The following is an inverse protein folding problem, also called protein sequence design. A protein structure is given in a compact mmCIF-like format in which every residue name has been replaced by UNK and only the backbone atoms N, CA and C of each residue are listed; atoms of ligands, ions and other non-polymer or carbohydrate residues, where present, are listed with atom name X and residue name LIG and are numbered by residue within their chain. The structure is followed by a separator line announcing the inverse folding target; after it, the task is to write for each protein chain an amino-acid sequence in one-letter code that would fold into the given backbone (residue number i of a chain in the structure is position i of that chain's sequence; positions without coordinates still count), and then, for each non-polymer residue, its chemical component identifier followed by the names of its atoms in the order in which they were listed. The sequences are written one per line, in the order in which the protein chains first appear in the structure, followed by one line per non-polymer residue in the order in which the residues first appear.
data_IF_279815000950
#
_entry.id   IF_279815000950
#
_cell.length_a   1.000
_cell.length_b   1.000
_cell.length_c   1.000
_cell.angle_alpha   90.00
_cell.angle_beta   90.00
_cell.angle_gamma   90.00
#
_symmetry.space_group_name_H-M   'P 1'
#
loop_
_entity.id
_entity.type
_entity.pdbx_description
1 polymer ?
#
# COMPACT_ATOMS: atom_id res chain seq x y z
N UNK A 1 -11.46 -4.09 -3.80
CA UNK A 1 -10.34 -4.20 -3.19
C UNK A 1 -8.95 -3.26 -4.75
N UNK A 2 -8.92 -2.79 -4.53
CA UNK A 2 -7.91 -1.15 -5.76
C UNK A 2 -6.80 -1.84 -5.22
N UNK A 3 -6.05 -2.97 -6.29
CA UNK A 3 -4.47 -2.94 -6.08
C UNK A 3 -4.01 -1.04 -5.87
N UNK A 4 -3.31 -0.85 -4.93
CA UNK A 4 -2.06 0.21 -5.06
C UNK A 4 -1.52 -0.12 -5.47
N UNK A 5 -0.98 -0.05 -7.26
CA UNK A 5 0.15 -0.05 -7.80
C UNK A 5 1.37 0.74 -7.38
N UNK A 6 2.48 -0.18 -6.95
CA UNK A 6 3.78 0.65 -6.44
C UNK A 6 4.57 0.68 -7.44
N UNK A 7 4.36 2.15 -8.17
CA UNK A 7 5.61 2.35 -9.13
C UNK A 7 7.24 2.49 -8.61
N UNK A 8 8.12 2.03 -9.39
CA UNK A 8 9.03 1.36 -8.45
C UNK A 8 9.78 2.76 -8.53
N UNK A 9 10.86 2.52 -7.76
CA UNK A 9 10.98 4.14 -7.62
C UNK A 9 13.21 3.47 -7.74
N UNK A 10 13.75 4.16 -8.37
CA UNK A 10 15.32 4.23 -8.73
C UNK A 10 16.21 3.38 -7.40
N UNK A 11 15.80 3.54 -6.17
CA UNK A 11 16.76 2.97 -4.89
C UNK A 11 15.93 1.89 -4.44
N UNK A 12 16.37 0.55 -4.96
CA UNK A 12 16.79 -0.47 -4.46
C UNK A 12 16.33 -0.28 -2.53
N UNK A 13 15.27 -0.06 -1.54
CA UNK A 13 14.92 -0.39 -0.05
C UNK A 13 15.77 -1.40 0.38
N UNK A 14 15.64 -2.65 -0.37
CA UNK A 14 15.87 -3.97 -0.19
C UNK A 14 17.50 -4.05 0.50
N UNK A 15 17.85 -3.61 1.83
CA UNK A 15 18.91 -3.84 3.04
C UNK A 15 18.33 -4.49 4.14
N UNK A 16 17.67 -5.33 4.64
CA UNK A 16 17.99 -6.53 5.34
C UNK A 16 17.64 -7.86 5.20
N UNK A 17 18.39 -8.27 4.68
CA UNK A 17 18.73 -9.63 4.95
C UNK A 17 20.52 -10.41 4.24
N UNK A 18 21.51 -10.02 4.85
CA UNK A 18 22.82 -10.64 4.81
C UNK A 18 24.02 -10.63 5.73
N UNK A 19 23.54 -10.72 7.05
CA UNK A 19 24.71 -10.79 7.87
C UNK A 19 23.58 -12.08 9.02
N UNK A 20 24.35 -13.29 8.62
CA UNK A 20 24.02 -14.35 9.60
C UNK A 20 24.85 -15.42 8.35
N UNK A 21 25.97 -15.95 8.15
CA UNK A 21 26.90 -17.23 8.46
C UNK A 21 27.81 -17.02 7.39
N UNK A 22 28.98 -16.62 8.07
CA UNK A 22 30.37 -17.67 8.32
C UNK A 22 31.30 -16.95 9.27
N UNK A 23 31.24 -17.72 10.55
CA UNK A 23 32.45 -17.75 11.26
C UNK A 23 32.94 -19.61 11.60
N UNK A 24 33.79 -19.50 10.56
CA UNK A 24 35.03 -20.83 11.15
C UNK A 24 36.03 -21.21 10.23
N UNK A 25 37.26 -20.92 10.76
CA UNK A 25 38.24 -21.15 10.41
C UNK A 25 39.18 -21.16 9.16
N UNK A 26 40.45 -20.57 9.14
CA UNK A 26 41.74 -20.84 9.08
C UNK A 26 42.37 -19.54 9.02
N UNK A 27 43.78 -19.53 9.51
CA UNK A 27 44.37 -18.98 9.09
C UNK A 27 45.44 -20.02 8.94
N UNK A 28 47.21 -19.60 8.54
CA UNK A 28 47.81 -18.38 8.12
C UNK A 28 47.93 -18.43 6.94
N UNK A 29 49.08 -17.10 7.14
CA UNK A 29 50.33 -16.98 6.10
C UNK A 29 50.22 -15.60 4.56
N UNK A 30 51.14 -15.28 4.63
CA UNK A 30 52.07 -14.70 3.49
C UNK A 30 51.50 -13.20 2.63
N UNK A 31 52.36 -12.14 3.40
CA UNK A 31 53.09 -11.08 2.24
C UNK A 31 52.23 -9.92 1.44
N UNK A 32 51.93 -8.70 1.93
CA UNK A 32 51.80 -7.68 1.28
C UNK A 32 52.46 -7.09 -0.01
N UNK A 33 52.13 -6.58 -0.72
CA UNK A 33 51.33 -5.32 -0.83
C UNK A 33 50.47 -4.75 -1.76
N UNK A 34 49.14 -4.30 -0.90
CA UNK A 34 48.07 -3.74 -2.24
C UNK A 34 47.50 -2.37 -1.18
N UNK A 35 48.82 -1.65 -0.46
CA UNK A 35 48.23 -0.25 0.57
C UNK A 35 47.93 0.80 0.02
N UNK A 36 46.60 0.94 -1.04
CA UNK A 36 46.64 1.93 -1.93
C UNK A 36 44.68 2.57 -1.54
N UNK A 37 44.35 1.49 -1.49
CA UNK A 37 42.60 1.66 -1.43
C UNK A 37 42.01 1.46 -0.11
N UNK A 38 42.93 0.79 0.94
CA UNK A 38 42.28 1.02 2.71
C UNK A 38 42.31 1.89 3.01
N UNK A 39 43.82 2.59 2.88
CA UNK A 39 44.51 4.12 3.32
C UNK A 39 43.08 4.98 3.34
N UNK A 40 41.93 5.29 2.44
CA UNK A 40 40.97 6.38 2.60
C UNK A 40 39.82 5.89 3.23
N UNK A 41 39.88 4.59 3.07
CA UNK A 41 38.53 4.32 4.29
C UNK A 41 39.13 4.11 5.94
N UNK A 42 40.12 4.10 5.88
CA UNK A 42 41.09 3.93 7.35
C UNK A 42 41.61 5.30 7.84
N UNK A 43 41.39 6.33 6.72
CA UNK A 43 41.84 8.04 7.19
C UNK A 43 40.35 8.24 7.41
N UNK A 44 39.28 8.30 6.67
CA UNK A 44 37.98 8.44 6.81
C UNK A 44 37.51 7.88 8.24
N UNK A 45 37.84 7.01 8.92
CA UNK A 45 37.53 6.40 10.33
C UNK A 45 38.41 6.85 11.69
N UNK A 46 39.52 6.85 10.92
CA UNK A 46 40.24 7.99 12.02
C UNK A 46 40.58 9.04 11.71
N UNK A 47 39.48 9.89 11.40
CA UNK A 47 39.08 11.50 11.59
C UNK A 47 37.95 11.38 12.42
N UNK A 48 37.07 10.13 12.27
CA UNK A 48 35.89 10.07 13.22
C UNK A 48 36.37 10.04 14.66
N UNK A 49 37.36 8.84 15.05
CA UNK A 49 37.74 9.18 16.43
C UNK A 49 38.87 9.37 16.88
N UNK A 50 39.18 11.05 16.27
CA UNK A 50 40.14 12.13 16.86
C UNK A 50 39.16 13.11 17.07
N UNK A 51 37.84 13.45 16.67
CA UNK A 51 37.08 14.77 16.50
C UNK A 51 36.42 14.95 17.66
N UNK A 52 37.09 14.49 19.07
CA UNK A 52 36.35 14.40 20.24
C UNK A 52 37.02 16.06 20.82
N UNK A 53 36.85 17.35 19.82
CA UNK A 53 37.22 18.65 20.45
C UNK A 53 36.38 19.86 19.18
N UNK A 54 35.51 19.95 19.71
CA UNK A 54 35.04 21.67 18.86
C UNK A 54 35.39 22.57 17.69
N UNK A 55 35.06 22.04 16.57
CA UNK A 55 34.54 22.71 15.15
C UNK A 55 33.39 22.31 14.22
N UNK A 56 32.32 22.98 13.99
CA UNK A 56 31.40 22.91 13.00
C UNK A 56 31.83 21.67 12.24
N UNK A 57 31.22 20.50 12.09
CA UNK A 57 31.82 20.11 10.99
C UNK A 57 31.52 20.68 9.56
N UNK A 58 32.70 20.38 8.73
CA UNK A 58 32.59 21.31 7.83
C UNK A 58 31.60 20.91 6.76
N UNK A 59 30.77 21.87 5.60
CA UNK A 59 29.94 21.34 4.95
C UNK A 59 29.78 19.72 4.17
N UNK A 60 30.97 19.50 3.84
CA UNK A 60 31.20 18.52 3.00
C UNK A 60 30.76 17.55 4.36
N UNK A 61 31.50 17.34 5.82
CA UNK A 61 31.16 16.35 6.53
C UNK A 61 29.62 15.87 6.94
N UNK A 62 28.92 17.34 7.16
CA UNK A 62 28.12 17.06 7.72
C UNK A 62 26.61 16.60 6.25
N UNK A 63 27.45 17.12 5.22
CA UNK A 63 26.58 16.43 4.13
C UNK A 63 27.02 14.64 4.04
N UNK A 64 27.97 14.17 4.24
CA UNK A 64 28.48 12.48 4.22
C UNK A 64 27.56 11.82 5.19
N UNK A 65 27.44 12.91 6.53
CA UNK A 65 26.50 12.51 7.76
C UNK A 65 24.94 12.52 7.01
N UNK A 66 24.71 13.45 6.78
CA UNK A 66 23.65 13.58 6.38
C UNK A 66 22.79 12.18 5.01
N UNK A 67 23.76 11.61 4.13
CA UNK A 67 23.74 10.73 2.97
C UNK A 67 23.58 9.48 4.39
N UNK A 68 24.65 9.14 5.43
CA UNK A 68 24.29 8.02 5.77
C UNK A 68 23.42 8.15 7.02
N UNK A 69 22.46 8.81 7.59
CA UNK A 69 21.49 8.92 8.44
C UNK A 69 20.69 8.82 7.20
N UNK A 70 20.73 9.68 6.17
CA UNK A 70 19.16 8.71 4.72
C UNK A 70 19.40 6.91 4.68
N UNK A 71 20.70 6.50 4.34
CA UNK A 71 20.89 5.15 4.35
C UNK A 71 20.05 4.65 5.53
N UNK A 72 20.21 4.75 6.69
CA UNK A 72 19.58 4.08 7.74
C UNK A 72 18.30 4.71 8.06
N UNK A 73 17.53 5.16 7.43
CA UNK A 73 16.14 4.96 7.12
C UNK A 73 15.43 6.54 8.25
N UNK A 74 16.44 7.43 8.65
CA UNK A 74 16.12 8.54 9.49
C UNK A 74 16.48 9.79 8.57
N UNK A 75 15.17 9.81 7.72
CA UNK A 75 15.36 11.09 6.83
C UNK A 75 15.02 11.97 7.31
N UNK A 76 14.14 12.30 8.78
CA UNK A 76 14.00 13.78 8.91
C UNK A 76 15.25 14.19 9.58
N UNK A 77 16.43 14.03 10.15
CA UNK A 77 17.31 14.25 10.70
C UNK A 77 18.77 14.68 9.38
N UNK A 78 18.51 13.67 8.43
CA UNK A 78 19.15 13.73 7.43
C UNK A 78 18.46 14.65 6.41
N UNK A 79 17.23 15.02 6.78
CA UNK A 79 16.64 16.07 5.82
C UNK A 79 17.50 17.49 6.61
N UNK A 80 17.26 17.64 7.98
CA UNK A 80 18.11 19.03 8.46
C UNK A 80 19.83 19.06 8.32
N UNK A 81 20.22 18.41 8.14
CA UNK A 81 21.64 18.37 7.98
C UNK A 81 22.07 18.92 6.53
N UNK A 82 21.09 17.99 5.87
CA UNK A 82 21.01 18.84 4.22
C UNK A 82 20.54 20.09 4.30
N UNK A 83 19.79 20.74 5.12
CA UNK A 83 19.45 21.93 4.96
C UNK A 83 20.65 22.95 5.58
N UNK A 84 20.58 22.19 6.26
CA UNK A 84 22.11 22.93 6.99
C UNK A 84 23.42 23.56 6.27
N UNK A 85 23.54 22.96 5.32
CA UNK A 85 24.92 22.93 4.00
C UNK A 85 24.31 22.97 2.58
N UNK A 86 22.74 23.84 2.66
CA UNK A 86 22.34 23.57 1.57
C UNK A 86 22.96 24.94 1.02
N UNK A 87 22.78 25.92 1.52
CA UNK A 87 23.77 27.73 1.16
C UNK A 87 24.85 27.10 0.54
N UNK A 88 25.64 26.19 1.24
CA UNK A 88 27.33 26.14 0.97
C UNK A 88 27.89 25.52 -0.15
N UNK A 89 26.42 24.19 -0.52
CA UNK A 89 26.60 23.49 -1.55
C UNK A 89 25.28 23.88 -2.68
N UNK A 90 25.36 24.75 -2.55
CA UNK A 90 23.91 25.24 -3.55
C UNK A 90 24.17 24.91 -4.89
N UNK A 91 25.51 24.69 -5.77
CA UNK A 91 25.89 24.04 -6.81
C UNK A 91 25.96 22.13 -6.90
N UNK A 92 25.80 21.46 -5.75
CA UNK A 92 25.28 20.25 -5.81
C UNK A 92 24.41 19.93 -6.07
N UNK A 93 24.00 19.07 -7.52
CA UNK A 93 22.91 18.07 -8.06
C UNK A 93 22.27 17.24 -6.72
N UNK A 94 23.50 16.30 -6.55
CA UNK A 94 23.06 15.90 -5.08
C UNK A 94 22.32 15.65 -4.22
N UNK A 95 23.20 16.95 -3.63
CA UNK A 95 22.23 17.51 -2.50
C UNK A 95 20.75 17.29 -2.57
N UNK A 96 20.27 18.07 -3.49
CA UNK A 96 18.62 18.11 -3.88
C UNK A 96 18.28 16.88 -4.15
N UNK A 97 19.05 16.26 -4.71
CA UNK A 97 18.28 14.36 -4.91
C UNK A 97 18.56 13.52 -3.35
N UNK A 98 19.19 13.59 -3.04
CA UNK A 98 19.04 13.09 -1.68
C UNK A 98 18.30 13.58 -0.52
N UNK A 99 18.01 14.97 -0.83
CA UNK A 99 17.10 15.69 -0.02
C UNK A 99 16.03 15.26 -0.42
N UNK A 100 15.61 15.18 -1.70
CA UNK A 100 14.42 14.82 -2.51
C UNK A 100 13.44 13.51 -1.82
N UNK A 101 14.99 12.38 -1.94
CA UNK A 101 14.43 11.06 -1.89
C UNK A 101 14.62 10.92 -0.02
N UNK A 102 14.86 11.64 0.79
CA UNK A 102 14.06 11.78 2.05
C UNK A 102 13.07 12.41 2.19
N UNK A 103 12.56 13.05 1.36
CA UNK A 103 11.44 13.55 1.36
C UNK A 103 9.78 12.83 0.79
N UNK A 104 10.66 12.35 -0.35
CA UNK A 104 9.46 11.41 -0.80
C UNK A 104 9.03 10.42 0.26
N UNK A 105 10.36 9.75 1.14
CA UNK A 105 10.10 8.40 2.04
C UNK A 105 8.87 9.17 3.26
N UNK A 106 9.18 10.43 3.82
CA UNK A 106 8.38 10.82 4.25
C UNK A 106 6.74 11.36 4.03
N UNK A 107 6.69 11.36 2.76
CA UNK A 107 5.09 11.20 1.78
C UNK A 107 4.91 12.67 1.73
N UNK A 108 6.31 13.48 1.88
CA UNK A 108 6.32 15.01 1.47
C UNK A 108 6.58 15.20 -0.05
N UNK A 109 5.68 14.62 -0.55
CA UNK A 109 6.01 14.89 -2.38
C UNK A 109 5.58 16.16 -3.08
N UNK A 110 5.22 17.03 -2.16
CA UNK A 110 5.02 18.10 -3.40
C UNK A 110 6.83 18.89 -2.98
N UNK A 111 7.18 18.90 -2.12
CA UNK A 111 8.61 19.21 -1.72
C UNK A 111 9.66 18.28 -2.31
N UNK A 112 9.48 17.21 -2.58
CA UNK A 112 10.18 16.05 -3.11
C UNK A 112 10.39 16.26 -4.91
N UNK A 113 9.18 16.46 -5.30
CA UNK A 113 9.12 17.38 -6.38
C UNK A 113 9.76 18.81 -6.70
N UNK A 114 9.87 19.88 -5.86
CA UNK A 114 10.61 20.81 -6.07
C UNK A 114 12.14 20.42 -5.56
N UNK A 115 12.51 19.64 -5.15
CA UNK A 115 14.24 19.14 -4.40
C UNK A 115 14.63 18.17 -6.36
N UNK A 116 13.76 17.34 -6.83
CA UNK A 116 13.99 16.66 -7.90
C UNK A 116 14.05 17.76 -9.33
N UNK A 117 13.51 18.78 -9.15
CA UNK A 117 13.30 19.96 -10.27
C UNK A 117 14.74 20.64 -10.27
N UNK A 118 15.16 20.89 -8.55
CA UNK A 118 16.15 21.60 -8.51
C UNK A 118 17.90 20.59 -8.56
N UNK A 119 17.35 19.72 -8.47
CA UNK A 119 18.64 18.15 -8.55
C UNK A 119 18.70 18.37 -10.71
N UNK A 120 17.72 18.50 -11.18
CA UNK A 120 17.80 18.22 -12.85
C UNK A 120 17.71 20.09 -13.09
N UNK A 121 17.69 20.70 -12.40
CA UNK A 121 18.50 21.82 -13.49
C UNK A 121 20.11 22.28 -12.93
N UNK A 122 20.82 21.55 -12.55
CA UNK A 122 21.97 21.34 -12.19
C UNK A 122 22.59 20.31 -12.84
N UNK A 123 22.18 18.96 -13.24
CA UNK A 123 22.27 18.17 -13.51
C UNK A 123 21.18 17.28 -14.06
N UNK A 124 20.74 18.31 -15.63
CA UNK A 124 19.98 17.92 -16.39
C UNK A 124 19.60 16.16 -16.76
N UNK A 125 20.60 15.50 -17.19
CA UNK A 125 21.30 14.21 -17.28
C UNK A 125 20.81 13.15 -16.16
N UNK A 126 20.13 13.44 -14.60
CA UNK A 126 20.38 12.46 -13.82
C UNK A 126 19.27 11.85 -13.66
N UNK A 127 19.18 10.47 -14.53
CA UNK A 127 18.20 9.63 -14.74
C UNK A 127 17.14 9.23 -13.01
N UNK A 128 18.37 8.73 -12.23
CA UNK A 128 17.39 8.28 -10.74
C UNK A 128 16.46 9.75 -10.26
N UNK A 129 16.87 10.85 -10.75
CA UNK A 129 15.82 11.84 -10.12
C UNK A 129 14.72 12.37 -11.39
N UNK A 130 15.04 12.07 -12.66
CA UNK A 130 13.95 11.81 -13.73
C UNK A 130 13.56 11.03 -13.43
N UNK A 131 13.64 10.05 -13.11
CA UNK A 131 12.86 8.31 -13.13
C UNK A 131 11.61 8.81 -11.65
N UNK A 132 12.53 9.24 -10.39
CA UNK A 132 11.82 9.75 -9.27
C UNK A 132 11.15 10.62 -9.59
N UNK A 133 10.84 11.95 -10.00
CA UNK A 133 9.93 12.83 -10.20
C UNK A 133 8.96 12.64 -11.31
N UNK A 134 8.70 11.65 -11.94
CA UNK A 134 7.44 11.00 -12.32
C UNK A 134 7.11 9.76 -11.54
N UNK A 135 7.94 9.09 -10.34
CA UNK A 135 7.22 8.04 -9.59
C UNK A 135 6.37 9.14 -8.49
N UNK A 136 6.95 10.54 -8.04
CA UNK A 136 6.49 11.31 -7.47
C UNK A 136 4.68 11.72 -7.82
N UNK A 137 4.66 12.26 -9.22
CA UNK A 137 3.97 12.69 -9.69
C UNK A 137 2.78 11.91 -9.71
N UNK A 138 3.18 10.28 -10.23
CA UNK A 138 1.99 9.14 -9.83
C UNK A 138 1.50 8.94 -8.53
N UNK A 139 2.52 9.00 -7.47
CA UNK A 139 1.87 9.14 -6.39
C UNK A 139 1.33 10.06 -5.40
N UNK A 140 1.08 11.28 -6.10
CA UNK A 140 0.27 12.75 -6.38
C UNK A 140 -1.20 12.20 -6.93
N UNK A 141 -1.01 10.90 -7.63
CA UNK A 141 -2.08 10.67 -8.13
C UNK A 141 -2.30 11.87 -9.55
N UNK A 142 -0.93 12.25 -10.25
CA UNK A 142 -1.01 13.15 -11.63
C UNK A 142 -0.55 12.13 -12.06
N UNK A 143 -1.37 11.31 -12.77
CA UNK A 143 -1.31 10.43 -13.87
C UNK A 143 -0.93 10.95 -15.60
N UNK A 144 -1.65 11.34 -15.90
CA UNK A 144 -1.29 12.54 -17.03
C UNK A 144 -0.29 12.80 -17.13
N UNK A 145 0.48 13.70 -16.40
CA UNK A 145 1.77 14.70 -16.02
C UNK A 145 2.99 13.43 -15.98
N UNK A 146 2.14 12.53 -15.04
CA UNK A 146 3.56 11.56 -14.91
C UNK A 146 3.86 10.48 -16.27
N UNK A 147 2.71 9.99 -16.84
CA UNK A 147 2.93 9.34 -18.04
C UNK A 147 3.70 10.44 -19.54
N UNK A 148 2.90 11.82 -19.42
CA UNK A 148 3.75 12.58 -20.36
C UNK A 148 5.49 12.72 -20.04
N UNK A 149 5.44 12.89 -18.77
CA UNK A 149 6.93 13.19 -18.69
C UNK A 149 8.00 11.73 -18.43
N UNK A 150 7.28 10.27 -18.23
CA UNK A 150 7.76 9.34 -18.83
C UNK A 150 8.13 9.13 -20.21
N UNK A 151 6.71 9.68 -20.66
CA UNK A 151 6.65 9.76 -22.10
C UNK A 151 8.39 10.70 -23.07
N UNK A 152 8.25 11.67 -22.53
CA UNK A 152 9.91 12.40 -22.53
C UNK A 152 11.16 11.49 -22.61
N UNK A 153 10.68 10.47 -21.07
CA UNK A 153 11.90 9.80 -21.35
C UNK A 153 12.35 8.83 -22.24
N UNK A 154 11.49 8.32 -22.49
CA UNK A 154 10.88 7.12 -23.92
C UNK A 154 11.68 7.62 -24.63
N UNK A 155 10.91 8.77 -25.09
CA UNK A 155 11.35 9.60 -26.26
C UNK A 155 12.97 9.47 -26.56
N UNK A 156 13.68 9.93 -25.46
CA UNK A 156 15.06 10.55 -25.41
C UNK A 156 15.88 9.12 -25.17
N UNK A 157 15.38 7.34 -24.80
CA UNK A 157 15.82 6.58 -24.41
C UNK A 157 14.90 5.71 -24.78
N UNK A 158 14.25 5.22 -25.99
CA UNK A 158 13.41 3.92 -26.38
C UNK A 158 14.10 2.52 -25.62
N UNK A 159 14.61 2.15 -25.22
CA UNK A 159 15.28 1.04 -24.86
C UNK A 159 15.34 1.22 -23.37
N UNK A 160 14.52 2.31 -22.71
CA UNK A 160 14.86 2.46 -21.14
C UNK A 160 13.37 1.49 -20.58
N UNK A 161 13.31 0.16 -20.31
CA UNK A 161 12.27 -0.55 -20.22
C UNK A 161 11.83 -0.41 -18.56
N UNK A 162 12.16 0.60 -17.97
CA UNK A 162 11.98 1.07 -16.35
C UNK A 162 11.03 2.13 -16.78
N UNK A 163 11.48 3.12 -17.96
CA UNK A 163 10.34 4.44 -18.04
C UNK A 163 9.70 3.97 -19.04
N UNK A 164 9.30 2.95 -19.70
CA UNK A 164 8.31 1.71 -20.64
C UNK A 164 7.26 1.61 -19.60
N UNK A 165 7.63 0.71 -18.68
CA UNK A 165 7.10 0.05 -17.90
C UNK A 165 5.99 0.98 -16.83
N UNK A 166 6.97 2.05 -16.43
CA UNK A 166 5.98 3.77 -15.37
C UNK A 166 5.19 4.50 -16.10
N UNK A 167 5.82 4.55 -17.13
CA UNK A 167 4.34 4.87 -18.05
C UNK A 167 3.62 3.94 -18.87
N UNK A 168 3.53 2.92 -18.50
CA UNK A 168 2.37 1.66 -18.90
C UNK A 168 1.45 1.67 -17.33
N UNK A 169 1.93 1.87 -16.31
CA UNK A 169 1.73 1.94 -15.16
C UNK A 169 0.67 2.78 -14.96
N UNK A 170 1.36 4.22 -15.26
CA UNK A 170 0.65 5.31 -15.36
C UNK A 170 -0.88 5.69 -16.02
N UNK A 171 -0.37 4.43 -17.35
CA UNK A 171 -1.91 4.80 -18.87
C UNK A 171 -2.69 3.77 -18.42
N UNK A 172 -2.48 2.46 -17.27
CA UNK A 172 -3.08 1.80 -16.78
C UNK A 172 -4.19 2.14 -15.75
N UNK A 173 -3.42 2.74 -14.65
CA UNK A 173 -4.77 3.94 -13.81
C UNK A 173 -5.22 4.78 -14.60
N UNK A 174 -5.10 5.73 -15.82
CA UNK A 174 -5.54 6.06 -17.01
C UNK A 174 -6.50 5.56 -17.48
N UNK A 175 -6.51 4.32 -17.63
CA UNK A 175 -7.66 3.20 -18.15
C UNK A 175 -7.03 3.26 -19.87
N UNK A 176 -6.21 3.77 -20.19
CA UNK A 176 -5.61 3.85 -21.37
C UNK A 176 -4.45 2.35 -22.18
N UNK A 177 -5.77 1.72 -21.43
CA UNK A 177 -5.36 0.06 -21.91
C UNK A 177 -4.18 -0.62 -22.80
N UNK A 178 -4.75 0.03 -24.08
CA UNK A 178 -3.92 -0.44 -25.46
C UNK A 178 -2.63 0.29 -25.39
N UNK A 179 -2.37 1.41 -24.57
CA UNK A 179 -1.25 2.48 -24.81
C UNK A 179 -0.58 1.60 -24.04
N UNK A 180 -0.78 1.33 -22.42
CA UNK A 180 -0.43 0.16 -21.46
C UNK A 180 0.30 -0.74 -22.03
N UNK A 181 -0.85 -1.63 -22.60
CA UNK A 181 0.05 -2.67 -23.62
C UNK A 181 1.12 -2.67 -24.63
N UNK A 182 0.90 -2.05 -25.18
CA UNK A 182 2.28 -1.66 -26.29
C UNK A 182 3.23 -0.98 -25.30
N UNK A 183 3.23 -0.45 -24.07
CA UNK A 183 4.29 0.03 -23.35
C UNK A 183 4.99 -1.32 -22.75
N UNK A 184 4.48 -2.14 -22.04
CA UNK A 184 4.48 -3.49 -21.36
C UNK A 184 5.28 -4.34 -22.58
N UNK A 185 4.57 -4.38 -23.36
CA UNK A 185 5.03 -4.90 -24.71
C UNK A 185 6.30 -4.65 -25.45
N UNK A 186 6.52 -3.32 -25.13
CA UNK A 186 8.16 -2.84 -25.53
C UNK A 186 9.03 -3.32 -24.47
N UNK A 187 8.69 -2.63 -23.49
CA UNK A 187 9.64 -3.20 -22.14
C UNK A 187 10.01 -4.75 -22.07
N UNK A 188 9.21 -5.59 -22.50
CA UNK A 188 9.45 -7.12 -22.31
C UNK A 188 10.11 -7.74 -23.64
N UNK A 189 10.35 -6.73 -24.67
CA UNK A 189 11.19 -7.28 -26.10
C UNK A 189 12.58 -7.10 -25.29
N UNK A 190 12.72 -5.67 -24.46
CA UNK A 190 14.01 -5.33 -24.60
C UNK A 190 14.59 -6.53 -22.88
N UNK A 191 13.51 -6.64 -21.80
CA UNK A 191 13.89 -7.21 -20.40
C UNK A 191 12.92 -8.87 -20.49
N UNK A 192 13.19 -9.61 -21.43
CA UNK A 192 12.10 -10.97 -21.26
C UNK A 192 11.59 -11.63 -19.90
N UNK A 193 12.91 -11.22 -19.23
CA UNK A 193 13.03 -12.04 -18.01
C UNK A 193 12.28 -10.93 -16.73
N UNK A 194 11.52 -9.84 -16.75
CA UNK A 194 11.18 -8.71 -16.24
C UNK A 194 9.69 -9.45 -15.31
N UNK A 195 9.84 -9.83 -14.53
CA UNK A 195 8.89 -10.67 -13.52
C UNK A 195 7.60 -9.69 -13.79
N UNK A 196 7.75 -8.17 -13.21
CA UNK A 196 7.26 -7.03 -12.72
C UNK A 196 6.48 -6.51 -14.11
N UNK A 197 6.88 -6.23 -15.29
CA UNK A 197 6.30 -6.38 -16.60
C UNK A 197 5.53 -7.57 -17.24
N UNK A 198 5.95 -8.93 -16.95
CA UNK A 198 4.86 -9.54 -17.42
C UNK A 198 3.34 -9.55 -16.39
N UNK A 199 3.33 -9.26 -14.95
CA UNK A 199 2.56 -9.06 -14.18
C UNK A 199 1.84 -8.12 -14.55
N UNK A 200 2.21 -7.07 -15.11
CA UNK A 200 1.62 -5.82 -15.13
C UNK A 200 0.99 -6.37 -16.40
N UNK A 201 1.74 -6.61 -17.45
CA UNK A 201 0.65 -6.76 -18.74
C UNK A 201 -0.14 -7.62 -18.15
N UNK A 202 -0.59 -8.60 -17.81
CA UNK A 202 -1.24 -9.83 -17.60
C UNK A 202 -2.62 -8.79 -16.34
N UNK A 203 -1.96 -7.86 -15.50
CA UNK A 203 -3.09 -7.44 -14.80
C UNK A 203 -3.87 -6.35 -15.86
N UNK A 204 -3.45 -5.66 -16.76
CA UNK A 204 -4.06 -4.96 -18.09
C UNK A 204 -5.02 -5.76 -18.75
N UNK A 205 -4.54 -7.28 -19.20
CA UNK A 205 -5.49 -8.02 -19.83
C UNK A 205 -6.25 -8.66 -18.81
N UNK A 206 -6.14 -8.95 -17.91
CA UNK A 206 -7.18 -9.28 -16.71
C UNK A 206 -8.19 -8.46 -16.23
N UNK A 207 -8.26 -6.99 -16.57
CA UNK A 207 -9.13 -5.77 -16.45
C UNK A 207 -9.91 -5.80 -17.79
N UNK A 208 -9.18 -5.65 -18.98
CA UNK A 208 -9.98 -6.03 -19.68
C UNK A 208 -11.21 -7.38 -20.22
N UNK A 209 -10.63 -8.32 -19.61
CA UNK A 209 -11.43 -9.73 -19.61
C UNK A 209 -10.68 -10.81 -20.55
N UNK A 210 -9.59 -10.27 -20.57
CA UNK A 210 -9.46 -11.43 -21.29
C UNK A 210 -8.34 -12.46 -20.83
N UNK A 211 -8.67 -12.96 -20.00
CA UNK A 211 -8.53 -13.67 -19.10
C UNK A 211 -7.27 -15.00 -19.39
N UNK A 212 -7.23 -15.36 -20.70
CA UNK A 212 -6.50 -16.50 -21.25
C UNK A 212 -4.98 -15.86 -21.40
N UNK A 213 -4.95 -15.00 -22.00
CA UNK A 213 -3.79 -13.38 -22.01
C UNK A 213 -3.03 -13.18 -20.33
N UNK A 214 -4.04 -12.82 -19.34
CA UNK A 214 -3.55 -13.09 -18.43
C UNK A 214 -3.04 -13.80 -17.66
N UNK A 215 -3.65 -15.35 -17.60
CA UNK A 215 -3.31 -16.31 -17.08
C UNK A 215 -1.76 -16.46 -17.53
N UNK A 216 -1.75 -16.49 -19.13
CA UNK A 216 -0.12 -16.70 -19.97
C UNK A 216 1.05 -15.71 -19.50
N UNK A 217 0.61 -14.60 -18.83
CA UNK A 217 1.47 -13.94 -18.41
C UNK A 217 2.15 -13.86 -17.46
N UNK A 218 0.78 -14.02 -16.10
CA UNK A 218 1.49 -14.72 -14.58
C UNK A 218 1.87 -15.91 -14.88
N UNK A 219 1.94 -16.95 -15.57
CA UNK A 219 2.36 -17.88 -15.84
C UNK A 219 4.37 -18.02 -16.00
N UNK A 220 4.15 -16.69 -16.92
CA UNK A 220 5.45 -16.21 -17.37
C UNK A 220 6.20 -15.61 -16.18
N UNK A 221 5.29 -14.63 -15.34
CA UNK A 221 5.92 -14.13 -14.58
C UNK A 221 6.44 -15.55 -13.08
N UNK A 222 5.63 -16.05 -12.56
CA UNK A 222 5.58 -17.26 -12.29
C UNK A 222 6.99 -18.43 -12.75
N UNK A 223 7.10 -18.50 -13.82
CA UNK A 223 8.48 -19.22 -14.15
C UNK A 223 9.37 -18.53 -14.13
N UNK A 224 10.13 -17.09 -13.86
CA UNK A 224 10.92 -16.41 -14.05
C UNK A 224 11.38 -16.20 -12.77
N UNK A 225 9.89 -15.93 -11.25
CA UNK A 225 10.02 -15.91 -10.47
C UNK A 225 9.19 -17.10 -9.41
N UNK A 226 9.38 -17.81 -8.95
CA UNK A 226 8.50 -18.90 -8.44
C UNK A 226 7.96 -18.24 -7.06
N UNK A 227 8.78 -18.05 -6.52
CA UNK A 227 8.45 -17.28 -5.29
C UNK A 227 7.51 -15.64 -5.25
N UNK A 228 7.33 -15.01 -6.18
CA UNK A 228 6.49 -14.28 -6.79
C UNK A 228 4.58 -14.19 -6.24
N UNK A 229 4.92 -14.47 -5.14
CA UNK A 229 3.25 -14.57 -4.46
C UNK A 229 2.19 -13.78 -4.93
N UNK A 230 2.09 -12.97 -5.64
CA UNK A 230 0.95 -11.88 -6.34
C UNK A 230 1.04 -12.32 -7.61
N UNK A 231 2.02 -12.83 -8.36
CA UNK A 231 1.46 -13.78 -10.09
C UNK A 231 0.74 -14.83 -9.66
N UNK A 232 1.08 -15.66 -8.85
CA UNK A 232 0.29 -16.82 -7.95
C UNK A 232 -1.10 -16.49 -7.60
N UNK A 233 -1.51 -15.29 -7.11
CA UNK A 233 -2.73 -14.84 -6.42
C UNK A 233 -2.97 -14.80 -7.68
N UNK A 234 -3.03 -13.26 -8.86
CA UNK A 234 -3.70 -13.54 -10.01
C UNK A 234 -3.93 -14.20 -10.82
N UNK A 235 -2.95 -15.44 -11.47
CA UNK A 235 -3.42 -16.31 -12.03
C UNK A 235 -4.08 -16.91 -11.77
N UNK A 236 -4.72 -17.18 -9.90
CA UNK A 236 -5.95 -18.08 -9.48
C UNK A 236 -7.24 -16.84 -9.89
N UNK A 237 -7.00 -15.90 -9.92
CA UNK A 237 -8.01 -15.10 -10.21
C UNK A 237 -8.53 -15.24 -11.37
N UNK A 238 -7.81 -15.15 -12.79
CA UNK A 238 -7.78 -15.50 -13.82
C UNK A 238 -8.29 -16.82 -14.21
N UNK A 239 -8.13 -17.53 -13.61
CA UNK A 239 -8.91 -18.81 -13.69
C UNK A 239 -9.89 -18.81 -13.39
N UNK A 240 -10.28 -18.45 -11.71
CA UNK A 240 -11.98 -17.89 -11.37
C UNK A 240 -12.54 -17.14 -12.70
N UNK A 241 -12.25 -16.42 -13.14
CA UNK A 241 -13.08 -16.02 -14.12
C UNK A 241 -13.02 -16.94 -15.08
N UNK A 242 -11.95 -17.53 -15.57
CA UNK A 242 -12.36 -18.39 -16.89
C UNK A 242 -13.11 -19.90 -16.18
N UNK A 243 -13.35 -19.77 -15.29
CA UNK A 243 -14.77 -21.09 -14.61
C UNK A 243 -13.36 -22.57 -14.45
N UNK A 244 -12.28 -22.47 -14.09
CA UNK A 244 -11.30 -23.08 -13.75
C UNK A 244 -11.06 -23.20 -12.11
N UNK A 245 -11.91 -23.09 -10.96
CA UNK A 245 -11.91 -23.17 -9.79
C UNK A 245 -10.96 -23.93 -8.73
N UNK A 246 -10.75 -25.12 -9.61
CA UNK A 246 -10.07 -26.39 -8.68
C UNK A 246 -8.56 -25.61 -8.69
N UNK A 247 -7.92 -24.98 -10.04
CA UNK A 247 -6.45 -24.68 -10.93
C UNK A 247 -6.54 -23.67 -9.61
N UNK A 248 -7.63 -22.36 -9.69
CA UNK A 248 -7.84 -21.32 -9.51
C UNK A 248 -7.18 -21.48 -7.54
N UNK A 249 -8.31 -22.20 -6.70
CA UNK A 249 -7.76 -22.18 -5.14
C UNK A 249 -6.64 -22.96 -5.01
N UNK A 250 -5.81 -23.70 -6.33
CA UNK A 250 -4.07 -23.93 -5.34
C UNK A 250 -3.70 -23.14 -5.82
N UNK A 251 -3.64 -22.52 -6.83
CA UNK A 251 -3.09 -20.91 -7.06
C UNK A 251 -2.75 -20.20 -5.72
N UNK A 252 -4.19 -19.66 -5.75
CA UNK A 252 -4.41 -18.62 -4.51
C UNK A 252 -3.61 -19.31 -3.03
N UNK A 253 -3.88 -20.76 -3.09
CA UNK A 253 -2.96 -21.44 -1.04
C UNK A 253 -1.44 -21.24 -1.39
N UNK A 254 -1.19 -21.56 -2.72
CA UNK A 254 0.32 -21.37 -2.90
C UNK A 254 0.84 -19.84 -2.44
N UNK A 255 -0.02 -18.73 -3.26
CA UNK A 255 0.12 -17.67 -2.72
C UNK A 255 0.15 -17.36 -1.50
N UNK A 256 -0.50 -17.34 -0.54
CA UNK A 256 -0.81 -17.43 0.94
C UNK A 256 0.56 -18.36 1.56
N UNK A 257 0.75 -19.46 0.79
CA UNK A 257 1.86 -19.91 1.44
C UNK A 257 3.35 -19.27 1.36
N UNK A 258 3.17 -18.15 0.45
CA UNK A 258 4.28 -17.31 0.01
C UNK A 258 4.49 -16.10 0.86
N UNK A 259 3.52 -16.07 1.14
CA UNK A 259 2.96 -14.39 1.69
C UNK A 259 1.80 -14.23 2.50
N UNK A 260 1.89 -14.39 3.59
CA UNK A 260 1.18 -14.57 5.60
C UNK A 260 -0.14 -13.29 4.95
N UNK A 261 0.21 -12.13 4.61
CA UNK A 261 -0.89 -11.05 3.86
C UNK A 261 -1.81 -11.49 3.19
N UNK A 262 -1.75 -12.40 2.42
CA UNK A 262 -2.58 -13.20 1.41
C UNK A 262 -3.48 -14.08 2.15
N UNK A 263 -5.00 -13.33 2.45
CA UNK A 263 -5.87 -14.08 2.98
C UNK A 263 -6.48 -15.09 1.74
N UNK A 264 -6.50 -16.04 1.75
CA UNK A 264 -7.08 -17.24 1.10
C UNK A 264 -8.51 -17.32 1.97
N UNK A 265 -9.89 -16.54 1.26
CA UNK A 265 -10.80 -16.94 2.10
C UNK A 265 -11.06 -18.75 2.11
N UNK A 266 -11.71 -18.80 3.07
CA UNK A 266 -12.04 -20.62 3.02
C UNK A 266 -13.23 -20.45 2.42
N UNK A 267 -13.59 -20.40 1.15
CA UNK A 267 -14.95 -20.32 0.47
C UNK A 267 -14.68 -21.74 0.05
N UNK A 268 -15.97 -23.04 0.20
CA UNK A 268 -16.24 -23.98 -0.03
C UNK A 268 -16.89 -23.83 -1.24
N UNK A 269 -15.83 -23.74 -1.99
CA UNK A 269 -17.02 -24.12 -3.53
C UNK A 269 -17.72 -25.04 -3.97
N UNK A 270 -19.16 -25.30 -3.40
CA UNK A 270 -19.74 -26.78 -3.93
C UNK A 270 -19.15 -27.27 -4.91
N UNK A 271 -18.54 -28.48 -5.15
CA UNK A 271 -18.14 -29.24 -6.49
C UNK A 271 -19.52 -29.18 -7.56
N UNK A 272 -19.43 -29.13 -8.86
CA UNK A 272 -20.01 -28.97 -9.97
C UNK A 272 -21.19 -29.76 -9.82
N UNK A 273 -22.02 -29.57 -9.42
CA UNK A 273 -23.58 -30.18 -9.26
C UNK A 273 -23.38 -31.16 -10.16
N UNK A 274 -23.27 -32.71 -10.16
CA UNK A 274 -22.81 -33.94 -10.96
C UNK A 274 -24.15 -35.06 -10.12
N UNK A 275 -24.61 -34.88 -8.95
CA UNK A 275 -25.47 -35.76 -8.27
C UNK A 275 -26.24 -34.32 -7.25
N UNK A 276 -27.34 -34.43 -7.71
CA UNK A 276 -28.68 -34.14 -7.25
C UNK A 276 -29.53 -34.63 -6.20
N UNK A 277 -28.93 -35.77 -5.00
CA UNK A 277 -29.64 -36.83 -4.58
C UNK A 277 -29.24 -36.56 -2.88
N UNK A 278 -28.09 -35.95 -2.71
CA UNK A 278 -27.17 -36.09 -1.66
C UNK A 278 -26.83 -34.30 -1.21
N UNK A 279 -27.87 -33.72 -1.30
CA UNK A 279 -27.92 -32.20 -0.55
C UNK A 279 -27.60 -32.41 1.14
N UNK A 280 -27.03 -32.55 1.72
CA UNK A 280 -26.39 -32.32 3.02
C UNK A 280 -27.44 -30.37 3.26
N UNK A 281 -28.18 -30.29 4.07
CA UNK A 281 -28.77 -29.14 4.27
C UNK A 281 -28.33 -28.08 4.83
N UNK A 282 -28.09 -27.30 3.15
CA UNK A 282 -27.61 -25.52 3.65
C UNK A 282 -28.15 -25.79 4.80
N UNK A 283 -27.78 -25.03 5.76
CA UNK A 283 -28.12 -24.43 6.77
C UNK A 283 -28.17 -22.79 6.82
N UNK A 284 -29.45 -22.60 6.52
CA UNK A 284 -29.42 -21.01 5.87
C UNK A 284 -28.63 -20.08 6.90
N UNK A 285 -27.39 -19.43 6.60
CA UNK A 285 -27.47 -18.23 7.05
C UNK A 285 -27.90 -17.62 7.58
N UNK A 286 -28.32 -17.32 9.01
CA UNK A 286 -29.36 -16.35 9.76
C UNK A 286 -29.56 -15.14 8.49
N UNK A 287 -30.21 -14.82 8.12
CA UNK A 287 -30.33 -13.50 7.60
C UNK A 287 -30.58 -12.56 8.47
N UNK A 288 -29.78 -11.73 8.84
CA UNK A 288 -29.96 -10.91 9.83
C UNK A 288 -30.86 -9.46 9.14
N UNK A 289 -32.02 -9.42 9.63
CA UNK A 289 -32.91 -8.56 9.33
C UNK A 289 -32.31 -7.05 10.15
N UNK A 290 -32.12 -6.00 9.15
CA UNK A 290 -31.46 -4.76 9.50
C UNK A 290 -32.63 -4.22 10.37
N UNK A 291 -33.85 -4.63 9.66
CA UNK A 291 -34.80 -3.64 10.57
C UNK A 291 -34.99 -4.17 12.32
N UNK A 292 -35.00 -5.35 12.41
CA UNK A 292 -35.33 -5.77 13.87
C UNK A 292 -33.54 -5.16 14.23
N UNK A 293 -32.35 -5.19 13.97
CA UNK A 293 -31.24 -4.92 14.54
C UNK A 293 -31.39 -3.43 14.95
N UNK A 294 -31.99 -2.07 13.97
CA UNK A 294 -32.05 -0.85 13.95
C UNK A 294 -32.99 -0.67 15.41
N UNK A 295 -34.00 -1.56 15.26
CA UNK A 295 -35.02 -1.55 16.06
C UNK A 295 -34.04 -1.45 17.57
N UNK A 296 -33.65 -2.66 17.66
CA UNK A 296 -33.00 -2.95 19.02
C UNK A 296 -32.15 -2.07 19.17
N UNK A 297 -30.76 -0.88 18.43
CA UNK A 297 -30.13 -0.63 18.37
C UNK A 297 -30.77 1.32 19.00
N UNK A 298 -32.38 1.12 18.42
CA UNK A 298 -32.93 2.35 19.02
C UNK A 298 -33.19 2.25 20.48
N UNK A 299 -34.07 0.61 21.12
CA UNK A 299 -34.24 0.17 22.26
C UNK A 299 -33.14 0.75 23.47
N UNK A 300 -32.07 0.38 23.06
CA UNK A 300 -30.41 0.16 23.36
C UNK A 300 -30.42 2.01 23.68
N UNK A 301 -31.04 2.82 23.44
CA UNK A 301 -30.53 3.90 23.18
C UNK A 301 -31.95 4.63 24.20
N UNK A 302 -32.52 4.10 24.05
CA UNK A 302 -34.07 4.67 24.72
C UNK A 302 -33.62 4.60 26.39
N UNK A 303 -33.30 2.84 26.71
CA UNK A 303 -33.00 2.25 27.77
C UNK A 303 -31.69 3.30 28.82
N UNK A 304 -31.16 3.82 27.48
CA UNK A 304 -29.72 4.37 28.39
C UNK A 304 -30.16 6.11 28.69
N UNK A 305 -31.19 6.32 28.55
CA UNK A 305 -31.80 7.64 28.74
C UNK A 305 -31.60 8.17 27.68
N UNK A 306 -31.12 7.90 26.04
CA UNK A 306 -31.47 9.00 24.78
C UNK A 306 -32.92 9.14 24.16
N UNK A 307 -33.45 10.19 24.07
CA UNK A 307 -34.77 10.65 23.76
C UNK A 307 -34.83 11.42 22.74
N UNK A 308 -35.91 11.01 21.68
CA UNK A 308 -36.09 12.01 20.66
C UNK A 308 -35.07 11.94 19.36
N UNK A 309 -35.11 9.97 19.28
CA UNK A 309 -33.64 9.77 18.40
C UNK A 309 -34.32 9.42 16.91
N UNK A 310 -34.12 10.09 16.16
CA UNK A 310 -34.25 10.39 14.59
C UNK A 310 -33.20 9.50 13.82
N UNK A 311 -33.66 9.26 12.64
CA UNK A 311 -32.47 8.67 11.74
C UNK A 311 -32.11 9.69 10.58
N UNK A 312 -30.67 9.94 10.66
CA UNK A 312 -30.56 10.83 9.70
C UNK A 312 -29.88 10.24 8.61
N UNK A 313 -29.24 9.35 8.13
CA UNK A 313 -29.02 8.36 7.47
C UNK A 313 -28.98 7.02 7.76
N UNK A 314 -29.76 5.98 6.73
CA UNK A 314 -29.48 4.34 7.16
C UNK A 314 -28.96 3.91 5.74
N UNK A 315 -27.84 3.27 6.11
CA UNK A 315 -27.25 2.48 5.53
C UNK A 315 -27.30 0.55 5.38
N UNK A 316 -28.58 -0.43 4.76
CA UNK A 316 -29.07 -1.48 5.49
C UNK A 316 -27.67 -2.46 4.72
N UNK A 317 -27.21 -1.76 3.35
CA UNK A 317 -26.62 -2.51 3.07
C UNK A 317 -25.37 -2.79 3.31
N UNK A 318 -25.09 -1.81 4.61
CA UNK A 318 -23.36 -1.33 5.01
C UNK A 318 -23.43 -2.06 6.62
N UNK A 319 -25.07 -2.23 7.38
CA UNK A 319 -25.48 -2.68 8.25
C UNK A 319 -25.17 -1.69 9.72
N UNK A 320 -25.17 -0.34 9.16
CA UNK A 320 -24.80 1.23 9.57
C UNK A 320 -26.00 1.93 9.67
N UNK A 321 -26.27 2.43 10.65
CA UNK A 321 -26.93 4.23 10.38
C UNK A 321 -26.44 5.41 11.43
N UNK A 322 -26.94 6.35 11.04
CA UNK A 322 -26.53 7.97 11.72
C UNK A 322 -27.98 8.25 12.39
N UNK A 323 -27.56 8.59 13.43
CA UNK A 323 -29.25 9.03 14.64
C UNK A 323 -28.62 10.22 15.16
N UNK A 324 -29.95 10.87 15.25
CA UNK A 324 -29.51 12.15 16.08
C UNK A 324 -30.33 11.79 17.04
N UNK A 325 -30.19 12.09 18.42
CA UNK A 325 -30.84 11.94 19.53
C UNK A 325 -30.48 12.85 20.76
N UNK A 326 -31.18 13.15 21.79
CA UNK A 326 -31.02 13.91 23.17
C UNK A 326 -30.86 13.16 24.44
N UNK A 327 -29.84 14.03 24.82
CA UNK A 327 -29.29 13.42 26.19
C UNK A 327 -29.89 14.71 26.94
N UNK A 328 -30.34 14.80 27.69
CA UNK A 328 -31.39 16.66 28.58
C UNK A 328 -31.46 16.97 27.81
N UNK A 329 -30.63 17.87 27.94
CA UNK A 329 -31.00 19.18 26.88
C UNK A 329 -29.80 19.61 25.52
N UNK A 330 -29.53 18.26 25.26
CA UNK A 330 -27.93 18.44 24.50
C UNK A 330 -28.67 17.45 23.42
N UNK A 331 -28.51 17.96 22.27
CA UNK A 331 -28.45 16.88 21.02
C UNK A 331 -27.38 16.04 20.92
N UNK A 332 -27.18 15.16 21.03
CA UNK A 332 -25.92 14.13 20.36
C UNK A 332 -26.48 13.36 18.92
N UNK A 333 -24.81 13.14 18.53
CA UNK A 333 -25.07 12.58 16.98
C UNK A 333 -24.59 10.84 17.54
N UNK A 334 -24.99 9.72 17.65
CA UNK A 334 -24.94 8.62 16.93
C UNK A 334 -24.91 7.71 16.26
N UNK A 335 -23.46 7.09 16.29
CA UNK A 335 -23.24 5.94 15.17
C UNK A 335 -23.39 5.02 15.26
N UNK A 336 -24.71 3.87 14.77
CA UNK A 336 -24.63 2.61 14.94
C UNK A 336 -24.61 1.64 14.53
N UNK A 337 -23.58 0.35 14.42
CA UNK A 337 -23.47 -0.72 13.28
C UNK A 337 -23.67 -1.99 14.20
N UNK A 338 -23.99 -2.69 13.33
CA UNK A 338 -23.53 -4.25 13.73
C UNK A 338 -22.74 -4.95 12.88
N UNK A 339 -21.59 -5.76 13.95
CA UNK A 339 -20.42 -5.90 13.96
C UNK A 339 -20.33 -6.99 13.19
N UNK A 340 -19.48 -7.19 11.90
CA UNK A 340 -19.37 -7.74 11.12
C UNK A 340 -18.55 -9.22 11.56
N UNK A 341 -18.96 -10.53 11.26
CA UNK A 341 -18.37 -11.72 11.81
C UNK A 341 -16.88 -11.89 11.29
N UNK A 342 -17.03 -11.35 9.63
CA UNK A 342 -15.63 -11.93 9.17
C UNK A 342 -14.75 -10.07 8.89
N UNK A 343 -14.82 -9.13 9.15
CA UNK A 343 -13.60 -8.20 8.78
C UNK A 343 -14.51 -6.65 9.53
N UNK A 344 -13.68 -5.87 8.82
CA UNK A 344 -13.96 -3.97 9.75
C UNK A 344 -15.72 -3.86 9.86
N UNK A 345 -16.01 -3.44 11.09
CA UNK A 345 -17.19 -2.59 10.82
C UNK A 345 -17.38 -1.45 10.44
N UNK A 346 -18.09 -1.07 9.77
CA UNK A 346 -18.25 0.20 9.25
C UNK A 346 -19.29 1.48 9.99
N UNK A 347 -18.34 2.94 9.97
CA UNK A 347 -19.18 3.52 10.57
C UNK A 347 -19.40 4.98 10.45
N UNK A 348 -20.09 5.63 9.74
CA UNK A 348 -20.99 6.59 9.25
C UNK A 348 -20.07 7.43 9.96
N UNK A 349 -19.77 8.85 9.83
CA UNK A 349 -19.44 10.27 9.96
C UNK A 349 -19.75 11.17 9.31
N UNK A 350 -19.78 12.19 10.35
CA UNK A 350 -19.91 13.70 9.74
C UNK A 350 -19.34 14.41 8.25
N UNK A 351 -19.30 14.82 7.72
CA UNK A 351 -19.02 15.36 6.75
C UNK A 351 -17.66 16.42 6.90
N UNK A 352 -17.86 16.94 8.19
CA UNK A 352 -16.72 17.35 8.72
C UNK A 352 -16.03 17.25 9.39
N UNK A 353 -16.13 15.93 9.85
CA UNK A 353 -14.69 15.56 10.52
C UNK A 353 -14.67 16.02 12.52
N UNK A 354 -16.29 16.24 12.35
CA UNK A 354 -17.00 16.33 13.74
C UNK A 354 -16.95 15.29 14.36
N UNK A 355 -16.56 15.14 15.80
CA UNK A 355 -16.51 13.88 16.73
C UNK A 355 -18.33 13.67 16.83
N UNK A 356 -18.04 12.44 16.64
CA UNK A 356 -19.72 11.85 16.96
C UNK A 356 -19.76 11.54 18.86
N UNK A 357 -20.38 12.25 19.37
CA UNK A 357 -21.07 12.11 20.62
C UNK A 357 -20.95 10.15 21.17
N UNK A 358 -21.62 9.71 20.35
CA UNK A 358 -21.94 8.57 20.63
C UNK A 358 -21.68 7.42 19.40
N UNK A 359 -20.86 6.05 20.25
CA UNK A 359 -21.21 5.08 18.81
C UNK A 359 -21.58 4.06 20.15
N UNK A 360 -22.02 3.13 19.21
CA UNK A 360 -22.89 2.02 19.75
C UNK A 360 -22.53 0.97 18.87
N UNK A 361 -22.13 -0.17 19.25
CA UNK A 361 -21.91 -1.23 17.99
C UNK A 361 -22.76 -2.61 19.15
N UNK A 362 -23.33 -3.08 17.63
CA UNK A 362 -24.05 -4.36 18.32
C UNK A 362 -23.85 -5.36 17.75
N UNK A 363 -23.75 -6.80 18.10
CA UNK A 363 -23.66 -8.28 17.75
C UNK A 363 -24.62 -9.13 17.50
N UNK A 364 -24.89 -9.72 16.37
CA UNK A 364 -25.98 -10.82 15.94
C UNK A 364 -25.61 -11.88 16.68
N UNK A 365 -26.76 -12.46 17.65
CA UNK A 365 -26.48 -13.75 18.62
C UNK A 365 -26.58 -15.19 18.02
N UNK A 366 -27.94 -15.11 17.67
CA UNK A 366 -28.90 -16.17 17.04
C UNK A 366 -30.24 -15.58 16.35
N UNK A 367 -30.47 -16.44 15.78
CA UNK A 367 -32.16 -16.09 15.05
C UNK A 367 -33.44 -16.99 15.57
N UNK A 368 -34.36 -17.02 16.03
CA UNK A 368 -35.24 -18.12 16.56
C UNK A 368 -36.60 -17.80 15.28
N UNK A 369 -37.48 -18.49 15.65
CA UNK A 369 -38.86 -18.09 15.40
C UNK A 369 -39.73 -17.03 15.81
N UNK A 370 -39.25 -16.11 17.45
CA UNK A 370 -39.43 -15.60 17.97
C UNK A 370 -39.18 -13.66 17.45
N UNK A 371 -37.62 -14.06 16.42
CA UNK A 371 -36.62 -12.75 15.97
C UNK A 371 -35.46 -12.75 15.88
N UNK A 372 -34.32 -12.20 15.82
CA UNK A 372 -32.74 -11.76 15.88
C UNK A 372 -32.64 -11.24 17.49
N UNK A 373 -31.71 -12.11 18.20
CA UNK A 373 -31.39 -11.67 19.37
C UNK A 373 -29.85 -10.57 18.94
N UNK A 374 -29.67 -9.71 20.01
CA UNK A 374 -28.58 -8.96 19.71
C UNK A 374 -27.87 -8.16 20.79
N UNK A 375 -26.87 -8.31 20.96
CA UNK A 375 -25.94 -8.33 22.05
C UNK A 375 -24.95 -6.75 22.12
N UNK A 376 -25.16 -5.48 22.73
CA UNK A 376 -24.21 -4.55 22.76
C UNK A 376 -22.69 -4.92 22.94
N UNK A 377 -22.08 -4.97 21.84
CA UNK A 377 -20.24 -5.47 21.74
C UNK A 377 -19.50 -3.76 22.18
N UNK A 378 -19.85 -2.51 22.06
CA UNK A 378 -19.32 -1.81 22.17
C UNK A 378 -20.56 -0.34 22.85
N UNK A 379 -20.03 0.51 23.53
CA UNK A 379 -20.56 1.55 23.92
C UNK A 379 -19.55 3.08 24.20
N UNK A 380 -20.00 3.75 23.68
CA UNK A 380 -18.63 5.22 23.95
C UNK A 380 -19.70 6.18 23.85
N UNK A 381 -19.35 6.69 24.93
CA UNK A 381 -20.53 8.09 25.22
C UNK A 381 -19.62 9.16 24.61
N UNK A 382 -18.44 9.12 24.32
CA UNK A 382 -17.28 10.27 24.14
C UNK A 382 -16.86 9.41 23.14
N UNK A 383 -17.35 9.23 21.87
CA UNK A 383 -16.46 8.56 20.74
C UNK A 383 -15.43 9.20 19.81
N UNK A 384 -14.70 9.50 19.44
CA UNK A 384 -13.74 9.74 18.16
C UNK A 384 -13.30 9.09 17.35
N UNK A 385 -13.38 9.38 15.78
CA UNK A 385 -12.55 8.37 14.86
C UNK A 385 -11.12 8.07 15.01
N UNK A 386 -10.55 9.35 15.34
CA UNK A 386 -8.85 9.34 15.46
C UNK A 386 -8.17 8.24 17.20
N UNK A 387 -9.27 7.68 17.66
CA UNK A 387 -9.04 6.88 18.90
C UNK A 387 -8.77 5.26 18.69
N UNK A 388 -7.53 5.05 17.67
CA UNK A 388 -6.38 4.49 17.51
C UNK A 388 -6.62 2.60 17.30
N UNK A 389 -8.22 2.62 16.84
CA UNK A 389 -9.04 1.49 16.89
C UNK A 389 -9.13 0.80 15.32
N UNK A 390 -8.25 -0.18 15.09
CA UNK A 390 -7.63 -1.00 13.83
C UNK A 390 -9.34 -1.68 13.42
N UNK A 391 -10.05 -1.46 14.16
CA UNK A 391 -11.18 -2.28 14.11
C UNK A 391 -12.25 -1.59 13.02
N UNK A 392 -12.39 -0.48 12.77
CA UNK A 392 -13.06 0.68 12.27
C UNK A 392 -13.06 0.33 10.86
N UNK A 393 -14.04 1.11 10.21
CA UNK A 393 -13.86 1.45 8.54
C UNK A 393 -14.88 2.70 8.62
N UNK A 394 -14.11 3.75 8.80
CA UNK A 394 -15.03 5.41 8.37
C UNK A 394 -15.22 5.72 7.48
N UNK A 395 -16.74 6.32 7.21
CA UNK A 395 -17.35 6.34 5.69
C UNK A 395 -17.85 7.77 5.86
N UNK A 396 -16.58 8.50 5.18
CA UNK A 396 -16.92 10.04 4.73
C UNK A 396 -18.02 10.26 3.68
N UNK A 397 -19.11 10.54 3.94
CA UNK A 397 -20.68 11.20 3.07
C UNK A 397 -21.03 9.62 2.54
N UNK A 398 -22.14 10.18 1.40
CA UNK A 398 -23.11 9.47 0.94
C UNK A 398 -22.71 8.21 0.16
N UNK A 399 -21.74 8.28 -0.50
CA UNK A 399 -20.82 7.07 -1.79
C UNK A 399 -19.98 6.20 -0.78
#
# INVERSE_FOLDING_TARGET
MRPHFKVQTAYPSDRTRLIRHHNRSKQPDGTHPGTGHLLFSAVALLVIAVAGCSRSDGPEVTFERARILADRGQYAEAIRLFDDVQETMSDRAELYFQRGVCLQALNLYEKALENYAECLQRDPENKPAMNNCGVVLAKLDRFDEAAAHFGQLVQRDPNDALALRNRGLCLHDLRRFDEALADYNAALKIAPDDVENWFQRGNVYLEKGDTALAEADFSRAIEVNPAFAKGWMNRGVARFRSGRRDEGMQDLRHAAGLDENIIVPDIEWAPPVTDMTAAKPVIPKPVVDWNECSGFIRETLADRGYSDIQTEADYPSRFCCRLTARQGDRTVFVTAALEAEFGRTFVPVLPDGEPHGVLLVVKHVSSDEAGSKFEVTNFSADWRPNSGSVDFLVLHGER
#
